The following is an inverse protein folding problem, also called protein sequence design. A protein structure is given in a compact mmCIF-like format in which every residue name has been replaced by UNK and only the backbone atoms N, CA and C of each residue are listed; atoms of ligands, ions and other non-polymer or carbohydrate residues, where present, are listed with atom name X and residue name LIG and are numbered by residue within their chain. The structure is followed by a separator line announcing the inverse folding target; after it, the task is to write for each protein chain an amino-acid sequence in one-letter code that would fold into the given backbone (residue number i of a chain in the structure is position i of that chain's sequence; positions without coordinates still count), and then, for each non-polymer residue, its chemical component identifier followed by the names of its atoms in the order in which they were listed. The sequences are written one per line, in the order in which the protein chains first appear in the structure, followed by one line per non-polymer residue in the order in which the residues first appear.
data_IF_998832090690
#
_entry.id   IF_998832090690
#
_cell.length_a   1.000
_cell.length_b   1.000
_cell.length_c   1.000
_cell.angle_alpha   90.00
_cell.angle_beta   90.00
_cell.angle_gamma   90.00
#
_symmetry.space_group_name_H-M   'P 1'
#
loop_
_entity.id
_entity.type
_entity.pdbx_description
1 polymer ?
#
# COMPACT_ATOMS: atom_id res chain seq x y z
N UNK A 1 -31.16 19.91 -5.77
CA UNK A 1 -30.92 18.74 -7.29
C UNK A 1 -31.80 17.98 -7.19
N UNK A 2 -32.80 17.31 -8.09
CA UNK A 2 -33.88 16.26 -8.08
C UNK A 2 -33.24 14.92 -8.16
N UNK A 3 -31.76 14.97 -8.41
CA UNK A 3 -31.51 13.40 -8.20
C UNK A 3 -31.36 12.99 -6.85
N UNK A 4 -30.65 13.85 -5.65
CA UNK A 4 -29.81 13.50 -4.55
C UNK A 4 -30.97 13.00 -3.65
N UNK A 5 -30.96 11.71 -2.74
CA UNK A 5 -29.94 11.52 -3.00
C UNK A 5 -28.86 10.24 -3.64
N UNK A 6 -29.82 10.03 -5.31
CA UNK A 6 -29.24 9.19 -6.01
C UNK A 6 -27.95 10.12 -6.77
N UNK A 7 -27.24 9.34 -7.54
CA UNK A 7 -25.76 10.13 -8.33
C UNK A 7 -25.69 9.27 -9.18
N UNK A 8 -25.07 9.76 -10.44
CA UNK A 8 -24.85 9.16 -11.85
C UNK A 8 -23.03 8.94 -11.39
N UNK A 9 -22.65 7.55 -11.34
CA UNK A 9 -21.53 7.20 -10.72
C UNK A 9 -20.47 6.41 -12.10
N UNK A 10 -19.47 6.81 -12.06
CA UNK A 10 -18.31 6.13 -13.26
C UNK A 10 -18.06 5.00 -12.83
N UNK A 11 -18.02 3.88 -13.27
CA UNK A 11 -17.23 2.66 -12.24
C UNK A 11 -16.51 2.07 -14.03
N UNK A 12 -15.62 2.22 -14.42
CA UNK A 12 -15.03 1.74 -15.13
C UNK A 12 -15.22 2.14 -16.34
N UNK A 13 -15.49 1.82 -17.40
CA UNK A 13 -16.36 2.21 -18.48
C UNK A 13 -17.99 1.66 -18.29
N UNK A 14 -18.61 1.68 -17.47
CA UNK A 14 -20.26 1.21 -16.98
C UNK A 14 -20.22 3.03 -16.24
N UNK A 15 -21.65 3.52 -16.41
CA UNK A 15 -22.22 4.62 -15.99
C UNK A 15 -23.09 3.90 -15.28
N UNK A 16 -22.89 3.91 -13.82
CA UNK A 16 -24.37 3.67 -12.68
C UNK A 16 -24.95 4.70 -12.05
N UNK A 17 -26.09 4.37 -11.57
CA UNK A 17 -27.12 4.71 -10.32
C UNK A 17 -26.33 4.33 -8.59
N UNK A 18 -25.90 5.71 -8.22
CA UNK A 18 -25.38 4.98 -7.06
C UNK A 18 -26.30 5.74 -5.86
N UNK A 19 -26.68 5.24 -4.64
CA UNK A 19 -27.04 6.19 -3.68
C UNK A 19 -25.90 6.45 -2.16
N UNK A 20 -26.33 7.75 -2.01
CA UNK A 20 -24.80 8.58 -1.14
C UNK A 20 -25.68 7.68 0.38
N UNK A 21 -24.66 7.16 0.76
CA UNK A 21 -25.27 6.73 2.51
C UNK A 21 -24.99 7.45 3.56
N UNK A 22 -24.03 8.24 3.62
CA UNK A 22 -23.98 9.59 4.37
C UNK A 22 -25.35 10.97 3.79
N UNK A 23 -26.59 10.36 3.36
CA UNK A 23 -27.10 11.77 3.42
C UNK A 23 -28.35 11.74 4.43
N UNK A 24 -28.48 12.74 4.97
CA UNK A 24 -29.26 12.97 6.04
C UNK A 24 -30.70 12.37 6.35
N UNK A 25 -31.26 12.44 4.81
CA UNK A 25 -32.43 11.99 4.26
C UNK A 25 -32.56 10.36 4.41
N UNK A 26 -31.65 9.84 4.03
CA UNK A 26 -31.30 8.36 4.55
C UNK A 26 -31.48 7.70 5.79
N UNK A 27 -30.34 8.70 6.63
CA UNK A 27 -30.15 8.37 7.77
C UNK A 27 -31.41 8.59 8.91
N UNK A 28 -31.90 10.04 8.25
CA UNK A 28 -33.15 10.15 9.57
C UNK A 28 -34.36 9.49 9.24
N UNK A 29 -34.65 9.49 7.99
CA UNK A 29 -36.20 8.86 7.58
C UNK A 29 -35.94 7.52 7.17
N UNK A 30 -35.10 6.32 7.33
CA UNK A 30 -34.94 5.48 6.83
C UNK A 30 -35.66 4.89 5.64
N UNK A 31 -36.03 5.28 4.02
CA UNK A 31 -36.66 5.03 3.63
C UNK A 31 -36.66 3.37 3.05
N UNK A 32 -37.55 2.62 3.24
CA UNK A 32 -38.07 1.37 2.71
C UNK A 32 -37.52 1.15 1.49
N UNK A 33 -36.65 0.21 1.45
CA UNK A 33 -35.80 -0.83 0.22
C UNK A 33 -36.51 -0.66 -0.77
N UNK A 34 -37.76 -1.12 -0.88
CA UNK A 34 -38.88 -1.08 -1.89
C UNK A 34 -38.92 0.52 -2.31
N UNK A 35 -38.87 1.32 -2.10
CA UNK A 35 -38.96 2.70 -2.27
C UNK A 35 -37.87 2.90 -3.38
N UNK A 36 -36.86 3.07 -2.71
CA UNK A 36 -35.66 3.21 -3.32
C UNK A 36 -35.61 2.67 -4.44
N UNK A 37 -35.60 0.88 -4.74
CA UNK A 37 -35.78 0.44 -5.61
C UNK A 37 -36.84 0.99 -6.94
N UNK A 38 -37.78 1.26 -6.43
CA UNK A 38 -38.85 1.98 -7.16
C UNK A 38 -38.64 2.79 -7.69
N UNK A 39 -38.16 3.86 -7.07
CA UNK A 39 -37.12 5.09 -7.67
C UNK A 39 -36.19 5.24 -8.40
N UNK A 40 -35.29 4.10 -8.02
CA UNK A 40 -34.29 3.86 -8.79
C UNK A 40 -34.60 3.42 -10.30
N UNK A 41 -35.72 2.31 -10.09
CA UNK A 41 -36.06 2.00 -11.53
C UNK A 41 -36.68 2.77 -12.73
N UNK A 42 -37.49 3.99 -11.85
CA UNK A 42 -37.37 5.24 -12.73
C UNK A 42 -36.64 5.81 -13.25
N UNK A 43 -35.91 6.52 -12.41
CA UNK A 43 -34.58 7.12 -13.04
C UNK A 43 -33.48 6.20 -13.49
N UNK A 44 -33.88 5.18 -13.81
CA UNK A 44 -32.95 4.44 -15.06
C UNK A 44 -33.74 4.39 -15.95
N UNK A 45 -35.23 4.57 -16.34
CA UNK A 45 -35.93 4.26 -17.35
C UNK A 45 -35.54 6.17 -17.87
N UNK A 46 -35.19 7.10 -17.50
CA UNK A 46 -35.32 8.42 -18.30
C UNK A 46 -33.55 8.37 -18.19
N UNK A 47 -32.86 7.81 -17.39
CA UNK A 47 -31.02 8.39 -17.76
C UNK A 47 -30.34 7.45 -18.73
N UNK A 48 -31.77 6.56 -18.83
CA UNK A 48 -31.28 5.20 -20.38
C UNK A 48 -31.66 6.28 -21.62
N UNK A 49 -32.79 6.95 -21.47
CA UNK A 49 -33.05 7.93 -22.97
C UNK A 49 -31.82 8.42 -23.71
N UNK A 50 -32.35 8.43 -24.96
CA UNK A 50 -30.76 8.69 -26.23
C UNK A 50 -29.99 10.19 -25.78
N UNK A 51 -31.23 10.93 -24.94
CA UNK A 51 -30.48 12.68 -25.59
C UNK A 51 -30.33 12.68 -24.06
N UNK A 52 -30.28 12.37 -23.18
CA UNK A 52 -29.27 12.21 -21.82
C UNK A 52 -28.31 10.98 -21.81
N UNK A 53 -28.30 10.14 -22.43
CA UNK A 53 -26.64 9.71 -23.05
C UNK A 53 -26.23 10.48 -23.72
N UNK A 54 -26.39 10.95 -24.72
CA UNK A 54 -25.70 12.03 -25.77
C UNK A 54 -24.89 13.46 -24.47
N UNK A 55 -26.15 13.53 -23.84
CA UNK A 55 -25.64 14.81 -23.19
C UNK A 55 -24.35 14.61 -22.26
N UNK A 56 -24.53 13.23 -21.45
CA UNK A 56 -23.40 12.82 -20.75
C UNK A 56 -21.97 12.80 -21.21
N UNK A 57 -22.06 11.65 -22.72
CA UNK A 57 -21.22 11.70 -23.32
C UNK A 57 -20.21 13.02 -23.66
N UNK A 58 -20.92 14.14 -24.05
CA UNK A 58 -20.80 15.39 -24.00
C UNK A 58 -20.01 16.28 -23.04
N UNK A 59 -20.38 15.70 -21.77
CA UNK A 59 -19.97 16.51 -20.72
C UNK A 59 -19.90 14.90 -19.57
N UNK A 60 -18.88 14.79 -19.42
CA UNK A 60 -18.61 13.18 -18.62
C UNK A 60 -18.58 14.16 -17.07
N UNK A 61 -18.38 15.00 -16.71
CA UNK A 61 -18.02 15.69 -15.31
C UNK A 61 -19.28 15.67 -14.63
N UNK A 62 -20.22 15.44 -15.61
CA UNK A 62 -21.88 15.17 -14.78
C UNK A 62 -21.92 13.65 -14.13
N UNK A 63 -21.26 12.81 -14.19
CA UNK A 63 -21.03 11.71 -13.34
C UNK A 63 -20.22 11.77 -12.37
N UNK A 64 -19.83 11.48 -11.09
CA UNK A 64 -19.26 11.56 -10.28
C UNK A 64 -18.74 10.65 -10.48
N UNK A 65 -16.89 10.67 -9.87
CA UNK A 65 -16.50 9.32 -9.46
C UNK A 65 -17.56 8.50 -8.28
N UNK A 66 -16.62 7.24 -8.41
CA UNK A 66 -17.07 6.11 -7.14
C UNK A 66 -16.52 6.49 -5.89
N UNK A 67 -17.27 6.77 -4.77
CA UNK A 67 -16.55 6.86 -3.64
C UNK A 67 -17.58 5.30 -2.95
N UNK A 68 -16.57 5.43 -2.02
CA UNK A 68 -16.88 4.42 -1.03
C UNK A 68 -18.28 3.98 -0.33
N UNK A 69 -18.22 5.28 0.14
CA UNK A 69 -19.69 6.17 0.98
C UNK A 69 -21.24 5.49 0.06
N UNK A 70 -20.69 5.52 -1.34
CA UNK A 70 -22.24 5.16 -2.34
C UNK A 70 -22.27 4.06 -2.39
N UNK A 71 -23.47 3.63 -2.55
CA UNK A 71 -24.16 2.32 -2.85
C UNK A 71 -24.16 1.90 -4.20
N UNK A 72 -23.71 1.46 -5.18
CA UNK A 72 -24.35 1.17 -6.14
C UNK A 72 -25.75 -0.06 -6.57
N UNK A 73 -26.88 1.02 -6.63
CA UNK A 73 -28.01 0.36 -7.28
C UNK A 73 -28.23 -0.31 -8.19
N UNK A 74 -28.39 0.69 -9.56
CA UNK A 74 -28.44 -0.26 -11.19
C UNK A 74 -26.69 0.39 -11.73
N UNK A 75 -26.64 -0.43 -12.85
CA UNK A 75 -26.18 -0.10 -13.96
C UNK A 75 -26.82 0.08 -15.28
N UNK A 76 -26.41 1.65 -15.74
CA UNK A 76 -27.32 2.07 -16.80
C UNK A 76 -26.38 1.39 -17.93
N UNK A 77 -26.74 2.06 -19.22
CA UNK A 77 -26.41 1.93 -20.59
C UNK A 77 -24.24 2.43 -20.53
N UNK A 78 -23.86 0.84 -20.94
CA UNK A 78 -22.55 1.46 -21.22
C UNK A 78 -22.23 2.63 -22.32
N UNK A 79 -22.29 4.29 -21.90
CA UNK A 79 -21.90 5.10 -22.67
C UNK A 79 -20.30 5.09 -23.05
N UNK A 80 -19.67 4.67 -22.40
CA UNK A 80 -18.18 5.11 -22.80
C UNK A 80 -17.79 3.56 -23.17
N UNK A 81 -17.40 4.27 -24.77
CA UNK A 81 -16.65 3.50 -25.58
C UNK A 81 -15.12 2.94 -24.99
N UNK A 82 -15.24 1.55 -24.67
CA UNK A 82 -13.78 0.94 -24.47
C UNK A 82 -13.28 1.17 -25.65
N UNK A 83 -12.08 2.24 -25.43
CA UNK A 83 -11.08 2.16 -26.12
C UNK A 83 -10.27 0.86 -26.56
N UNK A 84 -9.45 0.45 -27.58
CA UNK A 84 -8.98 -0.59 -27.64
C UNK A 84 -7.72 -0.60 -26.80
N UNK A 85 -8.10 -0.85 -25.30
CA UNK A 85 -7.12 -1.05 -24.59
C UNK A 85 -6.05 -2.22 -24.92
N UNK A 86 -4.66 -2.24 -24.67
CA UNK A 86 -3.75 -3.22 -24.63
C UNK A 86 -4.00 -4.04 -24.26
N UNK A 87 -3.84 -5.39 -24.47
CA UNK A 87 -3.73 -6.45 -23.69
C UNK A 87 -3.19 -6.46 -22.55
N UNK A 88 -3.14 -6.34 -21.38
CA UNK A 88 -2.50 -6.56 -20.34
C UNK A 88 -2.01 -7.90 -19.57
N UNK A 89 -1.01 -7.98 -19.21
CA UNK A 89 -0.41 -9.35 -18.48
C UNK A 89 -0.83 -9.64 -16.84
N UNK A 90 -1.78 -10.25 -16.73
CA UNK A 90 -1.70 -10.44 -15.08
C UNK A 90 -0.49 -11.00 -14.59
N UNK A 91 -0.04 -10.19 -13.27
CA UNK A 91 1.02 -10.46 -12.76
C UNK A 91 0.88 -11.62 -11.76
N UNK A 92 2.15 -12.62 -12.10
CA UNK A 92 2.49 -13.87 -11.18
C UNK A 92 3.75 -13.67 -10.81
N UNK A 93 4.07 -14.96 -10.16
CA UNK A 93 5.27 -15.33 -9.43
C UNK A 93 6.38 -15.78 -11.02
N UNK A 94 5.63 -16.74 -11.96
CA UNK A 94 6.72 -16.83 -13.11
C UNK A 94 7.45 -15.26 -13.70
N UNK A 95 6.41 -14.31 -13.37
CA UNK A 95 6.90 -12.78 -14.26
C UNK A 95 8.25 -12.30 -13.29
N UNK A 96 8.42 -13.29 -12.23
CA UNK A 96 9.60 -12.24 -11.16
C UNK A 96 10.91 -11.83 -11.92
N UNK A 97 11.38 -12.97 -12.25
CA UNK A 97 12.75 -12.77 -12.94
C UNK A 97 12.76 -11.94 -13.98
N UNK A 98 12.26 -11.71 -14.57
CA UNK A 98 11.55 -10.48 -15.86
C UNK A 98 11.43 -9.24 -15.28
N UNK A 99 10.68 -9.28 -14.15
CA UNK A 99 10.76 -7.53 -13.22
C UNK A 99 11.53 -7.51 -12.67
N UNK A 100 12.24 -8.12 -11.87
CA UNK A 100 13.14 -7.61 -11.25
C UNK A 100 14.71 -7.57 -11.95
N UNK A 101 14.51 -7.80 -13.65
CA UNK A 101 15.36 -7.34 -14.70
C UNK A 101 15.60 -5.94 -14.73
N UNK A 102 14.25 -5.37 -14.56
CA UNK A 102 14.06 -3.96 -14.91
C UNK A 102 14.36 -3.27 -13.27
N UNK A 103 14.12 -3.84 -12.29
CA UNK A 103 13.96 -3.45 -10.69
C UNK A 103 15.69 -2.73 -11.03
N UNK A 104 16.34 -3.89 -11.05
CA UNK A 104 17.74 -3.83 -10.49
C UNK A 104 18.65 -2.78 -11.57
N UNK A 105 17.92 -2.37 -12.82
CA UNK A 105 18.65 -1.02 -13.67
C UNK A 105 18.03 0.53 -12.91
N UNK A 106 17.07 0.03 -11.62
CA UNK A 106 17.06 1.54 -10.85
C UNK A 106 17.51 2.10 -9.86
N UNK A 107 18.14 3.13 -9.53
CA UNK A 107 19.24 3.65 -8.82
C UNK A 107 18.68 3.96 -7.93
N UNK A 108 17.17 3.26 -6.93
CA UNK A 108 16.93 4.22 -5.95
C UNK A 108 17.08 3.07 -4.69
N UNK A 109 16.37 4.15 -3.62
CA UNK A 109 16.84 3.32 -2.28
C UNK A 109 15.24 3.42 -2.29
N UNK A 110 14.21 3.47 -2.86
CA UNK A 110 12.87 3.57 -2.57
C UNK A 110 12.85 2.38 -2.05
N UNK A 111 11.71 1.43 -1.33
CA UNK A 111 11.06 0.60 -1.06
C UNK A 111 10.33 0.12 -1.66
N UNK A 112 9.42 0.77 -2.79
CA UNK A 112 8.65 0.24 -3.85
C UNK A 112 9.45 -0.61 -4.81
N UNK A 113 11.08 -0.60 -5.40
CA UNK A 113 11.40 -0.98 -6.07
C UNK A 113 12.08 -1.97 -5.75
N UNK A 114 11.21 -2.78 -5.30
CA UNK A 114 11.57 -4.87 -4.77
C UNK A 114 10.05 -5.15 -5.18
N UNK A 115 10.38 -6.77 -6.02
CA UNK A 115 9.35 -7.49 -6.22
C UNK A 115 8.30 -8.00 -5.56
N UNK A 116 9.13 -8.03 -4.33
CA UNK A 116 8.61 -8.52 -2.99
C UNK A 116 7.07 -7.60 -2.63
N UNK A 117 7.75 -6.17 -2.60
CA UNK A 117 7.18 -4.72 -2.09
C UNK A 117 5.87 -5.42 -3.31
N UNK A 118 6.46 -5.25 -4.98
CA UNK A 118 5.09 -4.82 -5.94
C UNK A 118 4.19 -6.22 -5.08
N UNK A 119 4.75 -7.64 -5.20
CA UNK A 119 3.67 -8.96 -4.82
C UNK A 119 2.64 -8.80 -3.90
N UNK A 120 3.16 -8.28 -3.23
CA UNK A 120 2.63 -8.57 -1.63
C UNK A 120 1.32 -8.41 -1.80
N UNK A 121 0.82 -7.18 -2.40
CA UNK A 121 -0.21 -6.42 -2.50
C UNK A 121 -1.01 -7.50 -3.48
N UNK A 122 -1.06 -8.80 -3.82
CA UNK A 122 -1.85 -9.32 -5.22
C UNK A 122 -2.89 -9.59 -4.77
N UNK A 123 -3.57 -9.61 -2.97
CA UNK A 123 -4.78 -10.53 -2.58
C UNK A 123 -5.69 -9.01 -2.05
N UNK A 124 -5.54 -7.73 -2.50
CA UNK A 124 -5.58 -6.54 -2.49
C UNK A 124 -6.23 -6.17 -3.80
N UNK A 125 -5.43 -5.86 -4.83
CA UNK A 125 -5.21 -5.63 -6.08
C UNK A 125 -5.35 -6.23 -7.13
N UNK A 126 -6.05 -6.23 -8.44
CA UNK A 126 -5.45 -7.07 -9.37
C UNK A 126 -3.92 -6.46 -10.20
N UNK A 127 -3.23 -6.89 -10.16
CA UNK A 127 -1.37 -6.04 -10.64
C UNK A 127 -1.77 -7.34 -11.69
N UNK A 128 -1.17 -6.22 -12.83
CA UNK A 128 -0.96 -5.92 -14.14
C UNK A 128 0.40 -5.45 -14.80
N UNK A 129 0.76 -6.02 -15.77
CA UNK A 129 1.82 -5.45 -16.53
C UNK A 129 1.83 -5.37 -18.05
N UNK A 130 2.70 -4.53 -18.47
CA UNK A 130 3.03 -4.02 -20.03
C UNK A 130 3.83 -4.17 -20.57
N UNK A 131 5.09 -4.06 -21.63
CA UNK A 131 5.81 -3.79 -22.02
C UNK A 131 5.41 -2.96 -22.85
N UNK A 132 5.55 -1.55 -23.05
CA UNK A 132 5.89 -0.06 -24.13
C UNK A 132 7.25 0.29 -24.27
N UNK A 133 7.50 -0.02 -25.44
CA UNK A 133 8.73 0.75 -26.07
C UNK A 133 10.31 0.49 -25.37
N UNK A 134 10.18 -0.53 -24.84
CA UNK A 134 10.93 -1.45 -23.78
C UNK A 134 10.97 -0.74 -22.37
N UNK A 135 9.84 -0.13 -22.30
CA UNK A 135 9.84 -0.37 -20.59
C UNK A 135 8.66 -0.88 -20.10
N UNK A 136 8.72 -1.03 -18.65
CA UNK A 136 8.20 -2.27 -18.12
C UNK A 136 7.20 -1.33 -17.32
N UNK A 137 5.60 -1.39 -17.51
CA UNK A 137 4.48 -0.64 -16.99
C UNK A 137 3.76 -1.50 -16.19
N UNK A 138 3.94 -1.37 -15.18
CA UNK A 138 3.06 -2.02 -13.60
C UNK A 138 1.63 -1.15 -13.48
N UNK A 139 0.70 -2.25 -13.21
CA UNK A 139 -1.11 -1.25 -13.17
C UNK A 139 -1.27 -2.15 -12.03
N UNK A 140 -1.95 -1.52 -11.24
CA UNK A 140 -2.66 -1.78 -9.83
C UNK A 140 -4.01 -1.38 -10.56
N UNK A 141 -4.90 -2.29 -9.72
CA UNK A 141 -6.39 -2.21 -10.13
C UNK A 141 -7.21 -2.22 -8.77
N UNK A 142 -7.86 -1.48 -8.29
CA UNK A 142 -9.18 -2.35 -7.07
C UNK A 142 -10.29 -1.10 -7.93
N UNK A 143 -11.58 -1.50 -6.64
CA UNK A 143 -12.82 -0.94 -6.74
C UNK A 143 -12.78 0.26 -7.32
N UNK A 144 -12.23 1.01 -6.89
CA UNK A 144 -11.96 2.46 -7.36
C UNK A 144 -11.22 2.76 -8.85
N UNK A 145 -10.28 2.18 -8.85
CA UNK A 145 -9.70 2.37 -10.45
C UNK A 145 -8.16 1.84 -10.36
N UNK A 146 -7.80 2.10 -11.74
CA UNK A 146 -6.44 1.81 -12.46
C UNK A 146 -5.54 2.80 -11.42
N UNK A 147 -4.13 2.68 -11.31
CA UNK A 147 -3.10 3.58 -11.24
C UNK A 147 -2.08 2.86 -11.17
N UNK A 148 -0.46 3.62 -11.51
CA UNK A 148 0.95 2.73 -11.37
C UNK A 148 1.39 2.79 -10.04
N UNK A 149 1.59 2.11 -9.38
CA UNK A 149 2.35 1.87 -8.33
C UNK A 149 3.75 2.36 -8.10
N UNK A 150 4.54 2.20 -9.62
CA UNK A 150 6.23 2.97 -10.12
C UNK A 150 5.90 3.64 -11.34
N UNK A 151 6.41 4.21 -11.25
CA UNK A 151 7.15 4.84 -13.12
C UNK A 151 7.37 3.61 -13.75
N UNK A 152 7.28 4.08 -15.12
CA UNK A 152 7.76 2.75 -15.98
C UNK A 152 9.18 2.41 -15.97
N UNK A 153 9.56 1.12 -15.27
CA UNK A 153 11.09 0.72 -15.31
C UNK A 153 11.83 0.94 -16.76
N UNK A 154 12.49 1.88 -16.47
CA UNK A 154 13.90 1.90 -17.61
C UNK A 154 14.61 2.98 -18.09
N UNK A 155 14.14 3.78 -19.42
CA UNK A 155 14.47 4.61 -19.23
C UNK A 155 13.42 5.83 -19.37
N UNK A 156 13.52 6.72 -18.84
CA UNK A 156 12.52 7.76 -18.87
C UNK A 156 12.39 8.41 -20.36
N UNK A 157 10.80 8.57 -21.08
CA UNK A 157 10.08 8.37 -21.96
C UNK A 157 8.95 9.50 -22.11
N UNK A 158 8.61 10.30 -22.47
CA UNK A 158 7.08 10.88 -22.22
C UNK A 158 6.34 10.29 -23.61
N UNK A 159 6.36 9.49 -24.19
CA UNK A 159 5.62 8.66 -25.21
C UNK A 159 5.44 8.04 -23.75
N UNK A 160 5.88 7.38 -23.37
CA UNK A 160 5.19 5.89 -22.43
C UNK A 160 4.75 6.37 -21.22
N UNK A 161 4.92 7.78 -20.60
CA UNK A 161 4.15 8.57 -19.62
C UNK A 161 2.69 8.40 -20.43
N UNK A 162 2.72 9.38 -21.31
CA UNK A 162 1.47 9.71 -22.24
C UNK A 162 0.96 8.65 -22.11
N UNK A 163 1.14 7.23 -22.74
CA UNK A 163 0.71 6.25 -23.10
C UNK A 163 0.02 5.44 -21.79
N UNK A 164 0.57 5.50 -20.85
CA UNK A 164 0.28 4.87 -18.89
C UNK A 164 -1.21 5.79 -18.77
N UNK A 165 -1.12 6.94 -18.83
CA UNK A 165 -2.19 8.10 -18.50
C UNK A 165 -3.30 7.22 -19.72
N UNK A 166 -3.29 7.54 -20.63
CA UNK A 166 -4.12 6.93 -21.49
C UNK A 166 -4.96 5.75 -21.77
N UNK A 167 -4.31 4.59 -20.79
CA UNK A 167 -4.63 3.15 -20.49
C UNK A 167 -5.56 3.40 -19.67
N UNK A 168 -4.64 4.25 -17.94
CA UNK A 168 -5.11 4.50 -16.94
C UNK A 168 -6.75 5.27 -17.19
N UNK A 169 -6.63 6.58 -17.82
CA UNK A 169 -7.70 6.85 -17.92
C UNK A 169 -9.03 6.47 -18.96
N UNK A 170 -8.94 5.45 -19.56
CA UNK A 170 -9.49 4.80 -20.48
C UNK A 170 -10.22 3.50 -18.99
N UNK A 171 -9.74 2.88 -18.54
CA UNK A 171 -9.92 2.45 -17.71
C UNK A 171 -10.61 2.65 -16.13
N UNK A 172 -10.13 4.22 -15.72
CA UNK A 172 -10.86 5.12 -14.77
C UNK A 172 -12.11 5.83 -15.61
N UNK A 173 -12.47 6.21 -16.65
CA UNK A 173 -13.19 7.35 -16.89
C UNK A 173 -12.86 8.18 -16.14
N UNK A 174 -11.80 8.47 -15.28
CA UNK A 174 -11.69 10.00 -14.41
C UNK A 174 -10.32 9.86 -14.40
N UNK A 175 -9.86 11.22 -14.77
CA UNK A 175 -8.38 11.32 -14.62
C UNK A 175 -7.63 11.68 -13.00
N UNK A 176 -8.29 11.88 -12.17
CA UNK A 176 -8.08 12.35 -10.75
C UNK A 176 -7.61 10.96 -10.54
N UNK A 177 -8.28 10.19 -10.76
CA UNK A 177 -7.82 8.35 -10.18
C UNK A 177 -6.61 7.60 -10.42
N UNK A 178 -6.46 8.74 -11.79
CA UNK A 178 -5.29 7.99 -12.61
C UNK A 178 -4.12 8.95 -12.05
N UNK A 179 -2.91 8.29 -11.70
CA UNK A 179 -1.51 9.02 -11.04
C UNK A 179 -0.16 7.52 -11.11
N UNK A 180 0.98 8.31 -11.01
CA UNK A 180 1.87 7.37 -11.07
C UNK A 180 2.27 7.73 -9.60
N UNK A 181 2.60 6.62 -8.73
CA UNK A 181 3.18 6.94 -7.56
C UNK A 181 4.76 6.15 -7.13
N UNK A 182 5.17 7.22 -5.93
CA UNK A 182 6.72 5.63 -5.91
C UNK A 182 7.89 7.04 -6.50
N UNK A 183 7.62 7.98 -7.26
CA UNK A 183 8.42 8.98 -7.89
C UNK A 183 9.18 9.40 -6.93
N UNK A 184 10.39 9.33 -6.89
CA UNK A 184 11.28 10.20 -5.73
C UNK A 184 11.85 11.70 -6.10
N UNK A 185 11.76 12.60 -5.52
CA UNK A 185 11.73 13.63 -5.43
C UNK A 185 12.69 14.15 -6.53
N UNK A 186 13.92 14.04 -7.12
CA UNK A 186 15.00 14.47 -7.88
C UNK A 186 14.33 13.71 -9.28
N UNK A 187 13.38 13.14 -9.59
CA UNK A 187 12.68 12.99 -10.77
C UNK A 187 11.26 13.68 -11.42
N UNK A 188 10.94 14.51 -10.08
CA UNK A 188 9.45 15.35 -10.28
C UNK A 188 9.94 15.88 -11.46
N UNK A 189 11.25 17.08 -11.63
CA UNK A 189 10.60 17.43 -12.70
C UNK A 189 11.17 17.29 -13.68
N UNK A 190 11.31 15.76 -14.25
CA UNK A 190 10.87 15.21 -15.26
C UNK A 190 9.49 15.44 -15.86
N UNK A 191 8.66 15.20 -14.46
CA UNK A 191 6.93 15.32 -15.00
C UNK A 191 6.77 16.40 -14.98
N UNK A 192 7.13 17.50 -14.45
CA UNK A 192 6.99 18.68 -14.41
C UNK A 192 6.78 19.18 -15.68
N UNK A 193 8.19 19.17 -16.52
CA UNK A 193 8.31 19.49 -17.98
C UNK A 193 7.07 18.89 -19.29
N UNK A 194 6.62 17.72 -18.52
CA UNK A 194 5.14 17.16 -19.23
C UNK A 194 4.13 17.76 -18.71
N UNK A 195 3.85 18.67 -18.00
CA UNK A 195 2.78 19.14 -18.16
C UNK A 195 1.72 18.91 -16.86
N UNK A 196 3.08 17.94 -16.50
CA UNK A 196 1.80 16.55 -15.12
C UNK A 196 2.09 17.37 -13.63
N UNK A 197 1.40 17.38 -12.96
CA UNK A 197 1.49 17.65 -11.18
C UNK A 197 2.32 16.54 -10.19
N UNK A 198 3.13 17.09 -9.19
CA UNK A 198 3.48 16.45 -8.31
C UNK A 198 3.03 16.43 -6.65
N UNK A 199 2.62 15.69 -6.22
CA UNK A 199 2.26 15.73 -4.74
C UNK A 199 3.14 14.50 -3.67
N UNK A 200 3.43 15.49 -2.91
CA UNK A 200 4.26 14.59 -1.67
C UNK A 200 3.16 13.54 -1.40
N UNK A 201 3.51 12.30 -1.28
CA UNK A 201 2.94 11.11 -0.80
C UNK A 201 3.50 10.86 0.98
N UNK A 202 4.60 10.38 0.88
CA UNK A 202 5.55 10.21 2.04
C UNK A 202 7.08 10.27 1.94
N UNK A 203 7.21 10.18 3.04
CA UNK A 203 8.85 10.20 3.22
C UNK A 203 9.67 8.80 3.65
N UNK A 204 10.45 8.50 3.23
CA UNK A 204 11.03 7.45 3.78
C UNK A 204 12.51 7.50 4.45
N UNK A 205 12.77 6.87 5.21
CA UNK A 205 14.13 7.05 6.67
C UNK A 205 15.24 5.89 5.99
N UNK A 206 16.09 6.16 5.35
CA UNK A 206 17.25 5.39 5.36
C UNK A 206 18.13 6.05 7.02
N UNK A 207 18.49 5.20 7.56
CA UNK A 207 19.20 4.93 8.36
C UNK A 207 21.05 4.21 8.39
N UNK A 208 21.90 4.76 9.04
CA UNK A 208 23.58 3.36 9.21
C UNK A 208 22.99 2.89 9.62
N UNK A 209 23.15 1.53 8.83
CA UNK A 209 23.01 0.47 10.03
C UNK A 209 24.18 0.28 11.01
N UNK A 210 25.35 1.06 10.95
CA UNK A 210 26.17 0.71 12.07
C UNK A 210 26.00 1.46 12.98
N UNK A 211 24.78 2.83 13.00
CA UNK A 211 24.62 3.56 14.04
C UNK A 211 23.25 2.73 14.97
N UNK A 212 22.04 1.97 14.24
CA UNK A 212 21.60 0.98 14.58
C UNK A 212 21.73 0.15 15.28
N UNK A 213 23.11 -0.45 15.03
CA UNK A 213 23.71 -1.22 15.99
C UNK A 213 23.95 -1.28 17.02
N UNK A 214 25.50 0.16 16.89
CA UNK A 214 25.63 0.56 18.34
C UNK A 214 25.10 1.15 19.30
N UNK A 215 24.04 2.14 18.43
CA UNK A 215 22.93 3.22 19.71
C UNK A 215 23.67 3.89 20.26
N UNK A 216 25.39 4.42 19.65
CA UNK A 216 26.12 5.29 20.26
C UNK A 216 25.77 6.80 20.63
N UNK A 217 25.79 7.34 21.72
CA UNK A 217 25.58 8.60 21.97
C UNK A 217 24.55 9.04 22.58
N UNK A 218 24.32 10.24 23.04
CA UNK A 218 22.88 10.80 22.93
C UNK A 218 21.47 10.79 22.40
N UNK A 219 21.57 10.90 21.75
CA UNK A 219 20.79 10.55 20.57
C UNK A 219 19.70 9.50 20.83
N UNK A 220 20.51 8.30 20.92
CA UNK A 220 19.86 6.55 21.09
C UNK A 220 20.13 6.49 22.70
N UNK A 221 19.75 7.10 23.53
CA UNK A 221 20.27 6.78 24.56
C UNK A 221 18.61 5.85 25.35
N UNK A 222 17.56 6.37 24.29
CA UNK A 222 16.07 5.24 25.11
C UNK A 222 16.36 4.35 24.37
N UNK A 223 16.46 4.62 22.69
CA UNK A 223 16.59 3.15 22.21
C UNK A 223 17.48 2.11 23.04
N UNK A 224 18.83 2.50 23.19
CA UNK A 224 19.61 2.05 24.20
C UNK A 224 19.23 1.26 25.52
N UNK A 225 18.53 2.02 26.05
CA UNK A 225 17.62 1.92 27.72
C UNK A 225 16.79 0.49 27.48
N UNK A 226 15.98 0.76 26.29
CA UNK A 226 15.28 -0.13 26.01
C UNK A 226 15.52 -1.63 25.71
N UNK A 227 16.62 -1.95 24.79
CA UNK A 227 17.37 -3.07 24.81
C UNK A 227 17.92 -3.33 25.32
N UNK A 228 18.50 -2.79 26.81
CA UNK A 228 19.73 -3.15 27.60
C UNK A 228 18.27 -4.03 29.09
N UNK A 229 16.71 -3.43 28.92
CA UNK A 229 15.65 -3.29 29.88
C UNK A 229 15.54 -4.29 29.10
N UNK A 230 15.25 -4.72 27.81
CA UNK A 230 14.43 -6.19 27.48
C UNK A 230 15.53 -7.66 27.58
N UNK A 231 17.14 -7.48 27.76
CA UNK A 231 17.87 -8.23 27.57
C UNK A 231 17.97 -8.55 29.03
N UNK A 232 17.97 -7.84 29.93
CA UNK A 232 17.82 -7.45 31.57
C UNK A 232 16.54 -8.66 31.89
N UNK A 233 15.17 -8.14 31.17
CA UNK A 233 13.82 -8.60 32.33
C UNK A 233 13.28 -9.71 31.59
N UNK A 234 14.01 -10.02 29.87
CA UNK A 234 13.24 -11.29 29.51
C UNK A 234 14.24 -12.58 28.99
N UNK A 235 14.05 -13.35 29.05
CA UNK A 235 14.91 -14.30 28.13
C UNK A 235 14.59 -15.18 27.11
N UNK A 236 14.62 -13.90 25.71
CA UNK A 236 14.27 -14.06 24.81
C UNK A 236 15.47 -15.22 23.95
N UNK A 237 14.70 -15.62 22.58
CA UNK A 237 15.72 -16.47 21.46
C UNK A 237 15.60 -15.69 20.51
N UNK A 238 16.30 -15.35 20.04
CA UNK A 238 16.60 -14.68 18.79
C UNK A 238 16.77 -15.21 17.74
N UNK A 239 16.42 -15.97 16.63
CA UNK A 239 16.40 -17.01 16.02
C UNK A 239 15.59 -16.61 14.42
N UNK A 240 16.30 -17.54 13.01
CA UNK A 240 15.89 -17.34 11.83
C UNK A 240 14.70 -17.62 11.89
N UNK A 241 13.84 -16.86 11.42
CA UNK A 241 12.38 -17.58 10.49
C UNK A 241 12.37 -18.91 9.72
N UNK A 242 11.41 -19.65 10.10
CA UNK A 242 10.99 -20.79 9.66
C UNK A 242 9.34 -20.94 9.01
N UNK A 243 9.25 -21.75 7.74
CA UNK A 243 8.20 -21.51 7.31
C UNK A 243 6.83 -22.43 8.29
N UNK A 244 7.38 -23.33 9.27
CA UNK A 244 7.05 -23.90 11.15
C UNK A 244 6.60 -22.73 11.63
N UNK A 245 6.69 -21.68 11.88
CA UNK A 245 6.78 -20.34 12.27
C UNK A 245 5.54 -19.32 11.79
N UNK A 246 5.45 -19.78 10.59
CA UNK A 246 4.28 -18.88 9.96
C UNK A 246 2.80 -18.82 10.79
N UNK A 247 2.24 -19.78 11.44
CA UNK A 247 1.01 -19.58 11.80
C UNK A 247 1.02 -19.06 13.18
N UNK A 248 2.15 -18.77 13.93
CA UNK A 248 2.48 -18.14 15.09
C UNK A 248 2.67 -16.89 14.39
N UNK A 249 3.63 -16.16 13.84
CA UNK A 249 3.54 -14.95 13.14
C UNK A 249 2.71 -14.52 13.10
N UNK A 250 1.71 -15.15 12.33
CA UNK A 250 -0.32 -14.43 11.96
C UNK A 250 -1.01 -14.02 13.28
N UNK A 251 -0.72 -15.00 14.08
CA UNK A 251 -1.73 -15.48 15.78
C UNK A 251 -0.73 -13.88 16.43
N UNK A 252 0.29 -13.29 16.50
CA UNK A 252 1.22 -12.31 16.70
C UNK A 252 0.48 -10.77 16.11
N UNK A 253 0.38 -11.03 14.88
CA UNK A 253 0.20 -9.76 14.10
C UNK A 253 -1.41 -9.76 14.67
N UNK A 254 -2.57 -10.62 14.21
CA UNK A 254 -3.90 -10.79 15.13
C UNK A 254 -4.03 -10.13 16.13
N UNK A 255 -3.00 -10.51 16.94
CA UNK A 255 -2.84 -9.75 18.69
C UNK A 255 -2.27 -8.14 18.75
N UNK A 256 -1.09 -7.94 17.67
CA UNK A 256 -1.27 -6.80 17.34
C UNK A 256 -1.74 -6.02 16.73
N UNK A 257 -2.54 -6.66 16.01
CA UNK A 257 -3.46 -5.38 14.95
C UNK A 257 -4.57 -5.10 16.50
N UNK A 258 -5.38 -5.96 17.24
CA UNK A 258 -6.58 -5.68 18.44
C UNK A 258 -5.88 -4.76 19.57
N UNK A 259 -4.57 -4.84 19.73
CA UNK A 259 -4.38 -4.07 20.64
C UNK A 259 -3.65 -2.71 20.01
N UNK A 260 -3.63 -2.21 18.72
CA UNK A 260 -3.46 -1.08 17.70
C UNK A 260 -4.81 -0.28 17.99
N UNK A 261 -6.30 -1.39 17.30
CA UNK A 261 -7.43 -0.89 17.11
C UNK A 261 -7.93 -0.31 18.35
N UNK A 262 -7.64 -1.35 19.16
CA UNK A 262 -8.19 -0.79 20.78
C UNK A 262 -7.77 0.72 21.23
N UNK A 263 -6.61 1.08 20.63
CA UNK A 263 -6.22 2.55 20.72
C UNK A 263 -6.16 3.88 19.76
N UNK A 264 -6.62 3.24 19.02
CA UNK A 264 -7.31 4.34 17.19
C UNK A 264 -8.30 3.75 17.18
N UNK A 265 -9.63 4.77 17.12
CA UNK A 265 -10.95 3.91 16.40
C UNK A 265 -10.84 4.93 15.12
N UNK A 266 -9.98 5.39 14.80
CA UNK A 266 -10.31 6.18 13.39
C UNK A 266 -10.31 4.84 12.29
N UNK A 267 -11.31 4.79 11.78
CA UNK A 267 -11.60 3.75 10.49
C UNK A 267 -11.29 3.87 9.27
N UNK A 268 -9.69 4.35 9.13
CA UNK A 268 -9.19 4.82 7.73
C UNK A 268 -7.93 3.48 8.29
N UNK A 269 -7.44 4.40 9.79
CA UNK A 269 -6.58 3.22 10.43
C UNK A 269 -6.40 1.87 10.80
N UNK A 270 -8.24 1.56 11.50
CA UNK A 270 -8.38 0.14 10.83
C UNK A 270 -8.18 -0.39 9.34
N UNK A 271 -8.45 -0.14 8.61
CA UNK A 271 -8.55 -0.93 7.16
C UNK A 271 -7.07 -0.87 7.04
N UNK A 272 -6.14 0.28 7.20
CA UNK A 272 -4.78 0.17 7.23
C UNK A 272 -4.06 -1.38 7.50
N UNK A 273 -4.64 -1.42 9.07
CA UNK A 273 -4.06 -2.63 9.97
C UNK A 273 -4.86 -4.10 9.06
N UNK A 274 -5.73 -4.23 8.47
CA UNK A 274 -6.40 -4.79 7.77
C UNK A 274 -5.76 -5.17 6.19
N UNK A 275 -5.71 -4.13 5.73
CA UNK A 275 -4.86 -4.78 4.47
C UNK A 275 -3.16 -4.88 4.45
N UNK A 276 -2.67 -4.57 5.72
CA UNK A 276 -1.46 -4.96 6.14
C UNK A 276 -1.10 -6.23 6.64
N UNK A 277 -2.01 -6.89 7.38
CA UNK A 277 -2.85 -8.18 7.45
C UNK A 277 -2.66 -8.97 6.17
N UNK A 278 -3.00 -8.27 5.10
CA UNK A 278 -3.32 -9.38 4.19
C UNK A 278 -1.94 -9.13 3.07
N UNK A 279 -1.51 -8.73 3.38
CA UNK A 279 -0.40 -7.93 2.50
C UNK A 279 0.99 -9.03 3.22
N UNK A 280 0.56 -8.96 4.77
CA UNK A 280 1.63 -9.83 5.50
C UNK A 280 1.57 -11.48 5.35
N UNK A 281 0.16 -11.81 5.53
CA UNK A 281 -0.25 -13.31 5.22
C UNK A 281 0.32 -13.74 3.91
N UNK A 282 0.46 -12.78 2.48
CA UNK A 282 1.02 -13.42 1.55
C UNK A 282 2.63 -13.04 1.61
N UNK A 283 3.30 -12.48 2.03
CA UNK A 283 4.58 -12.33 2.41
C UNK A 283 4.74 -13.84 3.00
N UNK A 284 4.96 -13.85 4.39
CA UNK A 284 4.82 -15.43 4.74
C UNK A 284 4.88 -16.80 4.02
N UNK A 285 3.40 -16.81 2.90
CA UNK A 285 2.99 -17.77 2.45
C UNK A 285 3.97 -17.94 1.46
N UNK A 286 4.52 -16.63 0.68
CA UNK A 286 5.40 -16.61 -0.59
C UNK A 286 7.17 -16.27 0.19
N UNK A 287 7.47 -16.50 1.31
CA UNK A 287 8.33 -15.92 2.36
C UNK A 287 9.93 -16.66 1.40
N UNK A 288 9.81 -17.25 0.72
CA UNK A 288 11.52 -17.99 0.14
C UNK A 288 11.06 -17.84 -1.20
N UNK A 289 10.07 -17.72 -2.17
CA UNK A 289 9.78 -17.43 -3.49
C UNK A 289 10.39 -15.43 -3.54
N UNK A 290 9.91 -14.84 -2.81
CA UNK A 290 9.69 -13.53 -2.76
C UNK A 290 11.19 -13.52 -2.43
N UNK A 291 12.49 -14.21 -1.61
CA UNK A 291 13.72 -13.68 -1.21
C UNK A 291 13.60 -13.03 -0.31
N UNK A 292 12.42 -12.95 1.02
CA UNK A 292 12.77 -12.66 2.11
C UNK A 292 13.68 -12.86 3.06
N UNK A 293 14.37 -12.14 3.88
CA UNK A 293 14.71 -12.62 5.03
C UNK A 293 14.03 -12.08 6.56
N UNK A 294 14.29 -13.17 7.37
CA UNK A 294 13.16 -12.73 8.45
C UNK A 294 13.54 -13.36 9.60
N UNK A 295 13.40 -12.86 10.89
CA UNK A 295 13.84 -13.17 12.22
C UNK A 295 12.67 -13.35 13.11
N UNK A 296 12.81 -13.55 14.08
CA UNK A 296 11.96 -14.08 14.86
C UNK A 296 12.47 -13.68 16.54
N UNK A 297 11.73 -13.34 17.65
CA UNK A 297 11.96 -13.74 19.10
C UNK A 297 11.03 -14.40 19.76
N UNK A 298 11.76 -15.62 20.46
CA UNK A 298 10.84 -16.11 21.27
C UNK A 298 11.00 -15.89 23.22
N UNK A 299 10.03 -15.83 23.62
CA UNK A 299 10.12 -16.05 24.69
C UNK A 299 9.24 -16.98 25.56
N UNK A 300 9.81 -17.22 26.98
CA UNK A 300 8.94 -18.33 27.46
C UNK A 300 7.50 -17.93 28.47
N UNK A 301 6.68 -18.65 27.93
CA UNK A 301 5.85 -18.17 28.69
C UNK A 301 5.61 -17.98 30.40
N UNK A 302 5.28 -16.92 30.74
CA UNK A 302 5.50 -16.85 32.45
C UNK A 302 4.17 -17.71 33.21
N UNK A 303 3.29 -18.66 32.57
CA UNK A 303 2.29 -19.65 32.94
C UNK A 303 2.28 -20.79 33.83
N UNK A 304 2.41 -21.41 34.19
CA UNK A 304 2.62 -22.79 35.01
C UNK A 304 1.85 -24.01 34.02
N UNK A 305 0.58 -23.37 33.28
CA UNK A 305 -0.53 -24.39 32.58
C UNK A 305 0.13 -24.19 31.01
N UNK A 306 1.10 -22.92 30.31
CA UNK A 306 1.92 -23.60 29.10
C UNK A 306 3.31 -23.57 28.81
N UNK A 307 3.08 -25.20 28.71
CA UNK A 307 5.06 -25.44 28.02
C UNK A 307 5.40 -24.78 27.36
N UNK A 308 6.46 -24.12 26.66
CA UNK A 308 6.92 -23.70 25.24
C UNK A 308 7.37 -22.42 24.90
N UNK A 309 8.23 -21.57 24.39
CA UNK A 309 8.71 -20.69 24.33
C UNK A 309 7.84 -20.06 23.12
N UNK A 310 7.17 -19.14 23.00
CA UNK A 310 6.05 -18.13 21.98
C UNK A 310 6.79 -17.12 21.62
N UNK A 311 6.46 -16.96 20.07
CA UNK A 311 6.60 -15.97 19.28
C UNK A 311 6.38 -14.52 20.13
N UNK A 312 7.27 -13.87 20.09
CA UNK A 312 6.82 -12.53 20.51
C UNK A 312 6.78 -11.48 19.57
N UNK A 313 7.75 -11.33 19.25
CA UNK A 313 8.00 -10.35 17.96
C UNK A 313 8.61 -11.31 16.19
N UNK A 314 8.23 -10.49 15.24
CA UNK A 314 9.04 -10.97 14.60
C UNK A 314 9.51 -9.71 13.03
N UNK A 315 10.08 -9.54 12.50
CA UNK A 315 10.52 -8.66 11.51
C UNK A 315 10.96 -9.63 9.94
N UNK A 316 10.79 -8.50 9.04
CA UNK A 316 10.81 -9.73 7.73
C UNK A 316 11.60 -7.98 7.11
N UNK A 317 12.21 -8.73 5.74
CA UNK A 317 12.69 -7.43 4.81
C UNK A 317 13.33 -8.29 3.10
N UNK A 318 13.89 -7.12 2.68
CA UNK A 318 14.27 -7.53 1.41
C UNK A 318 16.08 -6.49 1.34
N UNK A 319 16.82 -7.35 0.25
CA UNK A 319 17.49 -6.62 0.01
C UNK A 319 17.40 -5.24 -1.43
N UNK A 320 17.18 -4.57 -1.22
CA UNK A 320 16.73 -3.40 -1.96
C UNK A 320 17.45 -2.82 -3.30
N UNK A 321 18.91 -3.04 -2.83
CA UNK A 321 20.21 -2.84 -3.37
C UNK A 321 21.70 -2.89 -3.13
N UNK A 322 22.54 -3.13 -3.58
CA UNK A 322 23.82 -3.42 -2.68
C UNK A 322 23.91 -3.13 -1.83
N UNK A 323 23.86 -1.86 -1.36
CA UNK A 323 23.90 -0.94 -0.26
C UNK A 323 22.98 -0.78 0.89
N UNK A 324 21.46 -1.06 0.42
CA UNK A 324 20.39 -1.11 1.03
C UNK A 324 19.61 -2.36 1.36
N UNK A 325 19.08 -1.99 2.48
CA UNK A 325 18.20 -3.63 3.03
C UNK A 325 17.08 -2.44 3.32
N UNK A 326 15.86 -3.04 3.23
CA UNK A 326 14.77 -2.78 3.16
C UNK A 326 13.94 -3.54 4.28
N UNK A 327 13.83 -3.04 6.00
CA UNK A 327 12.78 -3.25 6.42
C UNK A 327 11.10 -3.12 6.52
N UNK A 328 10.84 -4.43 5.93
CA UNK A 328 8.97 -4.31 5.13
C UNK A 328 8.23 -4.83 6.20
N UNK A 329 8.75 -5.28 7.66
CA UNK A 329 7.48 -5.59 8.55
C UNK A 329 8.37 -5.79 9.96
N UNK A 330 7.93 -5.58 10.56
CA UNK A 330 7.95 -5.18 12.29
C UNK A 330 7.02 -5.47 13.19
N UNK A 331 6.37 -7.07 13.80
CA UNK A 331 5.33 -6.51 14.53
C UNK A 331 6.13 -7.33 16.07
N UNK A 332 5.39 -6.90 16.98
CA UNK A 332 6.00 -7.13 18.17
C UNK A 332 4.63 -7.15 19.47
N UNK A 333 4.78 -7.75 20.08
CA UNK A 333 3.95 -8.24 21.52
C UNK A 333 4.07 -6.60 22.50
N UNK A 334 3.54 -5.79 22.29
CA UNK A 334 3.10 -4.71 23.04
C UNK A 334 3.87 -4.92 24.78
N UNK A 335 3.41 -5.93 25.15
CA UNK A 335 3.74 -6.12 26.83
C UNK A 335 4.87 -6.76 26.56
N UNK A 336 5.57 -6.55 26.17
CA UNK A 336 6.82 -7.11 26.09
C UNK A 336 7.94 -5.20 26.12
N UNK A 337 8.01 -4.80 27.33
CA UNK A 337 9.06 -3.58 27.09
C UNK A 337 10.37 -3.89 26.36
N UNK A 338 10.43 -2.79 25.18
CA UNK A 338 12.08 -3.22 24.51
C UNK A 338 12.40 -4.04 23.81
N UNK A 339 10.96 -4.91 23.47
CA UNK A 339 11.32 -6.01 22.25
C UNK A 339 11.62 -5.33 20.75
N UNK A 340 10.71 -4.20 20.82
CA UNK A 340 11.12 -3.63 19.58
C UNK A 340 12.10 -2.82 18.97
N UNK A 341 12.60 -2.52 19.88
CA UNK A 341 14.08 -1.74 19.95
C UNK A 341 15.10 -3.48 19.84
N UNK A 342 14.97 -4.03 20.44
CA UNK A 342 15.96 -5.36 20.76
C UNK A 342 15.76 -6.45 19.25
N UNK A 343 14.81 -6.70 18.82
CA UNK A 343 14.67 -7.46 17.72
C UNK A 343 14.91 -6.75 16.64
N UNK A 344 14.97 -5.30 15.88
CA UNK A 344 15.36 -4.47 15.12
C UNK A 344 16.92 -4.18 15.34
N UNK A 345 17.45 -3.68 16.49
CA UNK A 345 19.05 -4.54 16.41
C UNK A 345 19.66 -4.93 15.97
N UNK A 346 19.14 -6.47 16.71
CA UNK A 346 19.52 -8.30 16.15
C UNK A 346 19.46 -7.87 15.30
N UNK A 347 18.32 -7.83 14.50
CA UNK A 347 18.58 -8.01 12.70
C UNK A 347 19.08 -6.94 12.35
N UNK A 348 19.16 -5.87 12.16
CA UNK A 348 20.26 -5.09 11.76
C UNK A 348 22.23 -5.58 11.97
N UNK A 349 22.35 -6.37 13.02
CA UNK A 349 23.50 -7.29 13.33
C UNK A 349 24.03 -8.36 12.08
N UNK A 350 22.42 -8.85 11.52
CA UNK A 350 22.41 -10.14 10.92
C UNK A 350 22.86 -9.34 9.05
N UNK A 351 22.61 -8.34 8.44
CA UNK A 351 22.59 -7.53 7.24
C UNK A 351 23.78 -7.13 7.13
N UNK A 352 24.95 -8.00 7.67
CA UNK A 352 26.28 -7.30 7.55
C UNK A 352 27.07 -6.83 6.20
N UNK A 353 25.78 -7.18 5.13
CA UNK A 353 26.50 -6.96 3.77
C UNK A 353 26.01 -4.92 3.24
N UNK A 354 25.34 -4.86 4.12
CA UNK A 354 24.44 -3.32 4.04
C UNK A 354 25.15 -2.53 4.99
N UNK A 355 25.13 -1.26 3.88
CA UNK A 355 25.86 0.16 4.56
C UNK A 355 24.29 0.86 5.47
N UNK A 356 23.10 0.89 4.25
CA UNK A 356 22.10 1.19 5.14
C UNK A 356 20.64 0.42 5.01
N UNK A 357 19.69 0.67 6.18
CA UNK A 357 18.51 0.27 6.75
C UNK A 357 17.62 1.16 6.24
N UNK A 358 16.56 0.91 5.15
CA UNK A 358 15.26 1.63 4.74
C UNK A 358 14.21 1.04 5.86
N UNK A 359 13.51 1.65 6.44
CA UNK A 359 12.70 1.72 7.58
C UNK A 359 11.26 2.02 6.89
N UNK A 360 11.10 2.24 5.64
CA UNK A 360 10.40 2.73 5.02
C UNK A 360 9.49 4.21 5.57
N UNK A 361 8.47 4.51 4.78
CA UNK A 361 7.75 5.71 5.09
C UNK A 361 6.81 6.02 6.75
N UNK A 362 6.24 6.83 7.14
CA UNK A 362 5.29 6.84 8.07
C UNK A 362 3.72 6.83 7.60
N UNK A 363 3.14 6.73 6.38
CA UNK A 363 2.25 6.63 5.58
C UNK A 363 1.14 7.70 6.58
N UNK A 364 1.83 8.99 6.41
CA UNK A 364 0.84 10.02 7.42
C UNK A 364 0.58 9.78 8.78
N UNK A 365 1.03 8.74 9.22
CA UNK A 365 1.13 8.86 11.33
C UNK A 365 2.16 9.10 11.64
N UNK A 366 1.70 10.09 12.45
CA UNK A 366 2.56 11.05 13.33
C UNK A 366 3.26 10.50 14.67
N UNK A 367 3.17 9.67 14.97
CA UNK A 367 3.19 8.76 15.98
C UNK A 367 4.32 7.76 15.26
N UNK A 368 4.13 7.14 14.26
CA UNK A 368 4.89 6.35 13.51
C UNK A 368 6.36 7.43 13.11
N UNK A 369 5.92 8.18 12.57
CA UNK A 369 6.90 9.01 11.96
C UNK A 369 7.84 9.50 13.35
N UNK A 370 7.46 10.22 14.02
CA UNK A 370 8.17 10.36 15.58
C UNK A 370 9.17 9.21 15.95
N UNK A 371 8.54 8.22 16.04
CA UNK A 371 9.08 7.07 16.14
C UNK A 371 10.38 6.75 15.06
N UNK A 372 10.24 6.68 13.79
CA UNK A 372 11.42 6.47 12.62
C UNK A 372 12.29 7.71 12.81
N UNK A 373 12.05 9.03 12.93
CA UNK A 373 12.90 10.09 13.14
C UNK A 373 13.48 9.96 14.49
N UNK A 374 13.34 8.50 15.80
CA UNK A 374 14.21 8.71 16.96
C UNK A 374 14.98 7.70 16.63
N UNK A 375 15.37 7.53 15.24
CA UNK A 375 16.33 6.11 14.91
C UNK A 375 17.20 7.12 14.01
N UNK A 376 17.10 8.78 14.29
CA UNK A 376 18.33 9.27 13.37
C UNK A 376 18.61 9.01 11.86
N UNK A 377 17.67 9.23 10.82
CA UNK A 377 17.96 8.85 9.67
C UNK A 377 18.80 9.73 9.15
N UNK A 378 19.81 9.23 8.18
CA UNK A 378 20.89 9.34 7.22
C UNK A 378 20.71 10.63 6.32
N UNK A 379 19.55 10.12 6.21
CA UNK A 379 18.54 10.40 4.73
C UNK A 379 17.00 10.51 4.58
N UNK A 380 16.32 11.49 4.74
CA UNK A 380 15.18 11.14 4.44
C UNK A 380 15.03 11.62 2.81
N UNK A 381 14.23 10.44 2.00
CA UNK A 381 13.73 10.34 0.59
C UNK A 381 12.08 11.32 0.61
N UNK A 382 12.00 11.95 0.16
CA UNK A 382 10.81 12.26 -0.54
C UNK A 382 9.57 11.07 -1.40
N UNK A 383 8.71 11.02 -1.84
CA UNK A 383 7.82 9.60 -2.32
C UNK A 383 6.66 10.65 -2.97
N UNK A 384 6.63 10.58 -4.17
CA UNK A 384 5.66 11.85 -5.49
C UNK A 384 5.01 11.10 -5.96
N UNK A 385 3.85 11.23 -5.49
CA UNK A 385 2.94 10.81 -6.60
C UNK A 385 2.67 12.34 -7.66
N UNK A 386 2.49 11.39 -9.07
CA UNK A 386 2.28 12.27 -10.29
C UNK A 386 0.69 12.00 -11.08
N UNK A 387 0.15 13.38 -11.05
CA UNK A 387 -1.43 13.42 -12.00
C UNK A 387 -1.33 14.46 -13.33
N UNK A 388 -2.18 13.99 -13.95
CA UNK A 388 -2.68 14.93 -15.08
C UNK A 388 -3.20 15.97 -14.42
N UNK A 389 -2.65 17.30 -14.74
CA UNK A 389 -3.83 18.58 -14.53
C UNK A 389 -4.95 18.96 -14.79
#
# INVERSE_FOLDING_TARGET
CRLYPFLLVKKGSSLQLGLHKSCCFIEDKQPVLADIQTYAQYLKNRLNAPSFISAIRKNPEIAADYQENVELITDLKDIFTKAHLPKLNKLTLKDKPRIEGYLLKSKTSLSAYHFADIFIWKDLFQIFWLIIEDELCIFYQDKIGMFMMLPPLGKFKPTVIQKCFEIMNVYNQNSAVSRIENVAREDTTKYSRLGLSSKLKDTEYLCLRKDLIELAGKGFKSKRSSCNYFVKNYRGDFLEYKDSYCRDCLKLYQSWSRQRKDRHQDSIYQQMLEDSFLSFQTALRYYKKLGLSGYVVKIDGSTALTTGKKIKACTFGYPLNKETFCVLFEICDLNFKGIAQYIFREFCKKLSGYKYINIMGASDLENLKTVKLSYRPKREIGVYNIYQK
#
